data_IF_802257687146
#
_entry.id   IF_802257687146
#
_cell.length_a   1.000
_cell.length_b   1.000
_cell.length_c   1.000
_cell.angle_alpha   90.00
_cell.angle_beta   90.00
_cell.angle_gamma   90.00
#
_symmetry.space_group_name_H-M   'P 1'
#
loop_
_entity.id
_entity.type
_entity.pdbx_description
1 polymer ?
#
# COMPACT_ATOMS: atom_id res chain seq x y z
N UNK A 1 16.50 -25.25 1.85
CA UNK A 1 16.39 -25.82 0.67
C UNK A 1 17.35 -26.08 -0.35
N UNK A 2 18.65 -26.38 0.13
CA UNK A 2 19.99 -26.59 -0.14
C UNK A 2 20.94 -26.10 -0.70
N UNK A 3 20.68 -24.63 -0.88
CA UNK A 3 21.45 -23.55 -1.23
C UNK A 3 21.93 -22.69 -0.29
N UNK A 4 22.93 -22.91 0.41
CA UNK A 4 23.58 -22.33 1.92
C UNK A 4 24.17 -21.09 1.15
N UNK A 5 24.36 -20.64 0.01
CA UNK A 5 24.62 -19.03 -0.92
C UNK A 5 23.89 -18.25 -0.49
N UNK A 6 22.22 -18.64 -0.84
CA UNK A 6 21.04 -17.86 -0.10
C UNK A 6 20.39 -16.95 0.65
N UNK A 7 21.77 -18.02 1.11
CA UNK A 7 21.21 -16.82 3.09
C UNK A 7 21.55 -15.62 3.02
N UNK A 8 22.01 -14.95 2.11
CA UNK A 8 22.14 -13.40 1.97
C UNK A 8 21.25 -12.45 1.40
N UNK A 9 21.33 -11.45 1.63
CA UNK A 9 20.50 -10.54 0.45
C UNK A 9 21.18 -10.09 -0.74
N UNK A 10 20.41 -9.95 -1.67
CA UNK A 10 21.71 -9.50 -3.36
C UNK A 10 22.28 -8.69 -2.64
N UNK A 11 23.28 -8.67 -3.10
CA UNK A 11 24.81 -7.91 -3.33
C UNK A 11 24.46 -6.66 -4.64
N UNK A 12 23.95 -6.99 -5.09
CA UNK A 12 23.68 -5.79 -6.91
C UNK A 12 22.09 -5.15 -7.19
N UNK A 13 21.54 -5.03 -5.30
CA UNK A 13 20.46 -4.03 -5.58
C UNK A 13 20.74 -2.47 -5.12
N UNK A 14 21.41 -2.18 -5.36
CA UNK A 14 21.85 -1.00 -5.24
C UNK A 14 21.72 0.01 -3.94
N UNK A 15 21.60 1.34 -3.69
CA UNK A 15 21.36 1.85 -2.83
C UNK A 15 20.21 2.95 -2.29
N UNK A 16 20.08 3.30 -1.13
CA UNK A 16 18.90 3.82 -1.27
C UNK A 16 18.29 4.94 -2.04
N UNK A 17 19.15 5.56 -3.03
CA UNK A 17 18.72 6.51 -3.94
C UNK A 17 19.03 6.31 -5.62
N UNK A 18 19.22 4.44 -5.50
CA UNK A 18 19.52 3.76 -7.03
C UNK A 18 18.54 3.73 -7.79
N UNK A 19 18.46 4.07 -8.75
CA UNK A 19 17.07 4.03 -9.93
C UNK A 19 17.24 2.27 -9.99
N UNK A 20 15.85 2.02 -10.56
CA UNK A 20 15.87 0.56 -10.54
C UNK A 20 16.58 -0.04 -11.63
N UNK A 21 16.87 0.76 -13.08
CA UNK A 21 17.71 0.76 -14.19
C UNK A 21 19.07 0.83 -13.82
N UNK A 22 19.69 1.28 -13.38
CA UNK A 22 20.93 1.12 -12.28
C UNK A 22 21.48 0.11 -11.61
N UNK A 23 20.72 -0.65 -11.12
CA UNK A 23 20.79 -1.80 -10.39
C UNK A 23 20.69 -3.05 -11.21
N UNK A 24 21.95 -4.29 -10.88
CA UNK A 24 21.88 -5.18 -11.33
C UNK A 24 20.94 -6.36 -10.57
N UNK A 25 20.17 -5.91 -9.75
CA UNK A 25 19.22 -6.79 -8.98
C UNK A 25 17.41 -6.58 -9.81
N UNK A 26 17.02 -5.04 -9.98
CA UNK A 26 15.96 -4.11 -10.10
C UNK A 26 15.87 -3.51 -11.52
N UNK A 27 16.48 -3.58 -12.23
CA UNK A 27 16.66 -3.38 -14.06
C UNK A 27 15.39 -4.52 -14.69
N UNK A 28 15.20 -4.09 -15.32
CA UNK A 28 14.67 -5.21 -16.72
C UNK A 28 14.97 -6.45 -16.53
N UNK A 29 14.31 -7.44 -16.51
CA UNK A 29 15.13 -8.72 -16.50
C UNK A 29 16.82 -9.01 -15.67
N UNK A 30 16.44 -8.13 -14.53
CA UNK A 30 17.29 -8.51 -13.36
C UNK A 30 17.12 -9.38 -12.48
N UNK A 31 17.97 -9.36 -11.54
CA UNK A 31 17.96 -10.66 -10.31
C UNK A 31 16.60 -11.10 -9.79
N UNK A 32 15.69 -9.87 -9.54
CA UNK A 32 14.53 -10.16 -8.78
C UNK A 32 13.55 -11.11 -9.39
N UNK A 33 13.78 -11.08 -10.80
CA UNK A 33 13.15 -12.09 -11.38
C UNK A 33 13.61 -13.79 -11.57
N UNK A 34 14.83 -14.00 -11.79
CA UNK A 34 16.04 -14.54 -11.31
C UNK A 34 15.46 -15.89 -9.92
N UNK A 35 15.60 -17.48 -10.01
CA UNK A 35 15.41 -18.42 -9.01
C UNK A 35 16.12 -17.79 -7.65
N UNK A 36 16.79 -17.34 -7.41
CA UNK A 36 17.25 -16.67 -6.45
C UNK A 36 16.78 -15.11 -5.60
N UNK A 37 15.96 -14.90 -6.75
CA UNK A 37 15.31 -13.58 -6.67
C UNK A 37 13.98 -13.74 -6.12
N UNK A 38 13.39 -14.80 -6.30
CA UNK A 38 11.83 -15.66 -6.44
C UNK A 38 11.94 -15.64 -5.16
N UNK A 39 12.92 -16.38 -4.93
CA UNK A 39 13.81 -17.41 -3.67
C UNK A 39 13.61 -16.44 -2.02
N UNK A 40 14.29 -15.36 -2.39
CA UNK A 40 14.61 -14.42 -1.64
C UNK A 40 13.78 -13.46 -1.18
N UNK A 41 12.68 -12.78 -2.29
CA UNK A 41 11.68 -11.75 -2.10
C UNK A 41 10.12 -12.83 -1.54
N UNK A 42 10.49 -14.13 -1.91
CA UNK A 42 9.43 -15.17 -0.90
C UNK A 42 9.59 -14.86 0.50
N UNK A 43 10.67 -15.12 0.38
CA UNK A 43 11.15 -15.55 2.11
C UNK A 43 11.04 -13.90 2.69
N UNK A 44 11.53 -12.93 2.15
CA UNK A 44 11.53 -11.40 2.62
C UNK A 44 10.06 -11.23 2.89
N UNK A 45 9.32 -11.46 2.22
CA UNK A 45 7.82 -10.57 2.23
C UNK A 45 6.99 -11.81 3.65
N UNK A 46 7.26 -13.24 3.23
CA UNK A 46 6.79 -14.29 3.76
C UNK A 46 7.27 -13.76 5.46
N UNK A 47 8.62 -12.92 6.15
CA UNK A 47 8.76 -12.42 6.97
C UNK A 47 7.93 -11.28 7.54
N UNK A 48 7.30 -10.75 7.17
CA UNK A 48 6.35 -9.20 6.97
C UNK A 48 5.11 -10.00 7.04
N UNK A 49 4.79 -11.01 6.19
CA UNK A 49 3.28 -11.95 6.92
C UNK A 49 3.11 -12.63 8.30
N UNK A 50 4.22 -13.26 7.93
CA UNK A 50 4.02 -13.70 9.22
C UNK A 50 4.21 -13.18 10.95
N UNK A 51 4.77 -11.45 10.59
CA UNK A 51 5.05 -10.53 11.64
C UNK A 51 3.32 -10.50 11.57
N UNK A 52 2.96 -9.68 11.04
CA UNK A 52 1.73 -9.52 11.24
C UNK A 52 0.74 -10.48 11.39
N UNK A 53 0.63 -11.81 11.02
CA UNK A 53 -0.12 -12.86 11.60
C UNK A 53 0.17 -13.01 13.09
N UNK A 54 1.57 -13.21 13.67
CA UNK A 54 1.47 -12.97 14.96
C UNK A 54 0.78 -11.85 15.72
N UNK A 55 1.12 -11.00 15.19
CA UNK A 55 0.83 -9.58 15.78
C UNK A 55 -0.63 -9.75 15.70
N UNK A 56 -1.69 -9.68 15.26
CA UNK A 56 -2.91 -9.95 14.86
C UNK A 56 -3.46 -11.02 15.63
N UNK A 57 -3.27 -12.34 15.78
CA UNK A 57 -3.38 -13.25 16.43
C UNK A 57 -3.75 -12.90 17.97
N UNK A 58 -2.26 -12.00 18.40
CA UNK A 58 -2.48 -11.48 19.84
C UNK A 58 -3.21 -10.90 20.36
N UNK A 59 -3.16 -9.70 19.20
CA UNK A 59 -4.43 -8.51 19.34
C UNK A 59 -5.84 -9.00 19.68
N UNK A 60 -6.08 -9.68 18.28
CA UNK A 60 -7.58 -10.69 18.74
C UNK A 60 -7.84 -11.04 20.09
N UNK A 61 -6.79 -11.55 20.09
CA UNK A 61 -7.40 -12.66 21.88
C UNK A 61 -7.29 -11.43 23.14
N UNK A 62 -6.61 -10.22 22.78
CA UNK A 62 -6.52 -9.39 24.11
C UNK A 62 -7.55 -8.59 23.78
N UNK A 63 -8.11 -7.99 22.50
CA UNK A 63 -8.95 -7.05 22.30
C UNK A 63 -10.57 -7.42 21.57
N UNK A 64 -11.08 -8.73 22.35
CA UNK A 64 -11.91 -9.59 21.64
C UNK A 64 -13.31 -8.86 21.31
N UNK A 65 -14.04 -9.05 20.67
CA UNK A 65 -14.77 -8.05 20.68
C UNK A 65 -14.53 -6.32 19.51
N UNK A 66 -13.34 -6.05 19.23
CA UNK A 66 -12.85 -4.69 18.86
C UNK A 66 -12.39 -4.90 17.72
N UNK A 67 -12.96 -3.73 16.53
CA UNK A 67 -12.44 -3.84 15.78
C UNK A 67 -10.73 -3.48 15.57
N UNK A 68 -10.01 -4.29 14.86
CA UNK A 68 -8.37 -4.44 14.62
C UNK A 68 -8.29 -3.84 13.23
N UNK A 69 -7.48 -3.10 13.21
CA UNK A 69 -6.99 -2.33 11.44
C UNK A 69 -5.35 -2.06 11.66
N UNK A 70 -5.47 -2.65 10.46
CA UNK A 70 -3.40 -2.93 9.79
C UNK A 70 -3.47 -1.42 8.81
N UNK A 71 -2.53 -0.82 8.84
CA UNK A 71 -2.18 0.50 8.27
C UNK A 71 -1.10 -0.13 7.11
N UNK A 72 -1.24 0.08 6.20
CA UNK A 72 -0.90 0.13 4.72
C UNK A 72 -0.02 1.24 4.51
N UNK A 73 1.41 1.02 4.65
CA UNK A 73 1.99 2.10 3.78
C UNK A 73 1.60 2.33 2.15
N UNK A 74 1.44 3.29 1.51
CA UNK A 74 0.80 3.53 -0.05
C UNK A 74 1.86 3.59 -0.81
N UNK A 75 2.98 2.50 -1.19
CA UNK A 75 4.01 2.79 -2.55
C UNK A 75 4.30 2.67 -3.94
N UNK A 76 3.86 4.19 -4.12
CA UNK A 76 3.43 4.39 -5.84
C UNK A 76 4.66 4.21 -6.33
N UNK A 77 5.58 5.34 -5.80
CA UNK A 77 6.76 5.14 -7.36
C UNK A 77 7.67 3.76 -7.32
N UNK A 78 8.41 4.04 -8.63
CA UNK A 78 8.55 2.38 -9.45
C UNK A 78 7.63 1.84 -9.61
N UNK A 79 6.37 2.19 -9.33
CA UNK A 79 5.05 0.79 -9.35
C UNK A 79 4.62 0.81 -11.06
N UNK A 80 5.21 1.51 -11.86
CA UNK A 80 5.22 1.43 -13.27
C UNK A 80 6.38 0.45 -14.02
N UNK A 81 7.64 -0.08 -13.47
CA UNK A 81 8.22 -0.33 -13.60
C UNK A 81 8.45 -1.78 -13.32
N UNK A 82 8.95 -2.61 -14.01
CA UNK A 82 8.59 -4.41 -14.08
C UNK A 82 9.10 -4.54 -12.82
N UNK A 83 10.24 -4.58 -11.54
CA UNK A 83 10.30 -4.97 -10.74
C UNK A 83 9.46 -4.51 -9.08
N UNK A 84 9.10 -3.53 -9.57
CA UNK A 84 8.16 -2.65 -8.58
C UNK A 84 9.10 -2.31 -7.63
N UNK A 85 10.58 -1.52 -7.85
CA UNK A 85 11.60 -2.03 -6.44
C UNK A 85 11.30 -1.63 -5.21
N UNK A 86 10.75 -0.27 -5.37
CA UNK A 86 10.11 0.16 -3.97
C UNK A 86 9.53 -0.93 -3.06
N UNK A 87 7.89 -1.52 -3.64
CA UNK A 87 7.05 -2.01 -3.14
C UNK A 87 7.99 -3.86 -2.45
N UNK A 88 9.16 -4.12 -3.78
CA UNK A 88 9.74 -5.04 -2.89
C UNK A 88 10.42 -4.94 -1.66
N UNK A 89 11.72 -3.81 -1.57
CA UNK A 89 12.55 -3.34 -0.80
C UNK A 89 11.60 -3.57 0.67
N UNK A 90 10.40 -2.81 0.65
CA UNK A 90 9.67 -2.77 1.61
C UNK A 90 9.13 -3.74 2.27
N UNK A 91 9.06 -4.87 1.36
CA UNK A 91 8.71 -6.15 1.78
C UNK A 91 7.03 -6.75 1.61
N UNK A 92 6.56 -5.60 0.26
CA UNK A 92 5.45 -6.15 -0.34
C UNK A 92 6.08 -6.97 -2.21
N UNK A 93 6.31 -8.47 -2.25
CA UNK A 93 6.33 -8.79 -3.37
C UNK A 93 5.37 -8.53 -4.23
N UNK A 94 5.45 -7.64 -4.77
CA UNK A 94 4.31 -7.28 -5.68
C UNK A 94 4.78 -7.24 -7.33
N UNK A 95 5.88 -7.72 -8.07
CA UNK A 95 6.79 -7.31 -9.26
C UNK A 95 5.27 -7.57 -10.09
N UNK A 96 5.43 -7.05 -11.65
CA UNK A 96 4.17 -6.52 -12.49
C UNK A 96 3.67 -7.90 -13.06
N UNK A 97 4.16 -8.91 -12.68
CA UNK A 97 3.38 -10.15 -12.65
C UNK A 97 2.93 -10.96 -11.64
N UNK A 98 2.73 -10.59 -10.61
CA UNK A 98 2.69 -11.19 -9.11
C UNK A 98 1.72 -10.16 -8.48
N UNK A 99 0.63 -10.69 -7.75
CA UNK A 99 0.02 -9.68 -7.07
C UNK A 99 0.55 -10.01 -5.19
N UNK A 100 0.87 -9.23 -5.12
CA UNK A 100 1.95 -9.14 -3.25
C UNK A 100 0.56 -8.94 -2.38
N UNK A 101 -0.94 -7.93 -3.14
CA UNK A 101 -1.28 -7.43 -1.65
C UNK A 101 -2.34 -8.48 -1.10
N UNK A 102 -2.70 -9.69 -2.32
CA UNK A 102 -4.01 -10.78 -1.63
C UNK A 102 -3.56 -11.18 -0.58
N UNK A 103 -2.21 -11.87 -0.46
CA UNK A 103 -1.98 -12.49 0.70
C UNK A 103 -1.45 -11.82 1.72
N UNK A 104 -1.10 -10.53 1.90
CA UNK A 104 -1.69 -9.37 2.81
C UNK A 104 -3.05 -9.46 3.58
N UNK A 105 -3.98 -9.19 2.09
CA UNK A 105 -5.57 -9.40 2.68
C UNK A 105 -5.79 -10.70 3.22
N UNK A 106 -5.34 -11.46 2.37
CA UNK A 106 -6.13 -13.05 3.24
C UNK A 106 -5.55 -13.09 4.67
N UNK A 107 -4.71 -12.72 4.88
CA UNK A 107 -3.83 -12.65 6.49
C UNK A 107 -4.80 -11.61 7.12
N UNK A 108 -4.90 -10.68 6.74
CA UNK A 108 -5.77 -9.78 7.67
C UNK A 108 -7.07 -10.63 7.80
N UNK A 109 -7.78 -11.29 6.74
CA UNK A 109 -9.46 -11.75 6.77
C UNK A 109 -8.73 -13.13 7.72
N UNK A 110 -8.10 -13.23 7.93
CA UNK A 110 -8.00 -14.88 8.89
C UNK A 110 -7.89 -14.46 10.24
N UNK A 111 -7.55 -12.83 10.70
CA UNK A 111 -8.00 -12.86 11.65
C UNK A 111 -9.19 -12.00 12.11
N UNK A 112 -9.78 -11.17 11.15
CA UNK A 112 -10.77 -10.40 10.78
C UNK A 112 -11.11 -9.13 11.18
N UNK A 113 -9.48 -8.73 11.03
CA UNK A 113 -8.97 -7.16 10.91
C UNK A 113 -9.54 -6.56 9.74
N UNK A 114 -9.22 -5.23 9.67
CA UNK A 114 -9.59 -4.13 8.72
C UNK A 114 -8.77 -3.79 7.92
N UNK A 115 -8.29 -2.82 6.84
CA UNK A 115 -7.24 -2.51 6.34
C UNK A 115 -7.52 -1.12 6.09
N UNK A 116 -6.39 -0.49 7.02
CA UNK A 116 -5.80 1.22 6.61
C UNK A 116 -5.40 1.51 5.48
N UNK A 117 -5.61 2.21 4.42
CA UNK A 117 -4.96 2.26 3.24
C UNK A 117 -5.41 4.33 2.81
N UNK A 118 -4.06 4.76 2.63
CA UNK A 118 -4.38 6.11 2.54
C UNK A 118 -4.68 6.21 1.08
N UNK A 119 -5.95 6.67 0.73
CA UNK A 119 -5.96 7.18 -1.02
C UNK A 119 -5.42 8.22 -1.65
N UNK A 120 -4.09 8.31 -2.31
CA UNK A 120 -3.70 9.90 -2.96
C UNK A 120 -4.76 10.47 -3.34
N UNK A 121 -5.02 11.40 -2.69
CA UNK A 121 -5.46 12.85 -3.43
C UNK A 121 -5.27 13.03 -4.47
N UNK A 122 -5.75 13.67 -5.25
CA UNK A 122 -5.55 14.15 -6.85
C UNK A 122 -4.29 14.91 -6.49
N UNK A 123 -3.92 15.93 -5.73
CA UNK A 123 -2.88 17.19 -5.91
C UNK A 123 -1.80 16.46 -6.34
N UNK A 124 -1.67 15.29 -6.77
CA UNK A 124 -0.17 14.78 -7.91
C UNK A 124 -0.80 15.55 -9.50
N UNK A 125 -1.79 15.82 -9.72
CA UNK A 125 -1.42 16.67 -11.18
C UNK A 125 -0.35 17.90 -11.27
N UNK A 126 0.29 18.42 -9.96
CA UNK A 126 0.51 19.52 -9.63
C UNK A 126 2.09 19.26 -9.90
N UNK A 127 2.08 17.81 -9.83
CA UNK A 127 3.95 17.18 -9.57
C UNK A 127 3.83 16.23 -10.74
N UNK A 128 2.96 16.12 -12.27
CA UNK A 128 3.42 15.57 -12.93
C UNK A 128 4.89 15.15 -13.65
N UNK A 129 5.81 16.16 -13.30
CA UNK A 129 7.06 15.39 -13.59
C UNK A 129 7.56 14.83 -12.88
N UNK A 130 7.64 14.44 -11.73
CA UNK A 130 8.41 14.25 -10.49
C UNK A 130 7.65 12.57 -10.87
N UNK A 131 6.14 12.70 -10.86
CA UNK A 131 5.80 11.47 -10.95
C UNK A 131 6.05 10.68 -12.43
N UNK A 132 6.37 11.23 -13.10
CA UNK A 132 6.88 10.43 -14.70
C UNK A 132 8.77 10.04 -14.56
N UNK A 133 9.12 10.50 -13.94
CA UNK A 133 10.22 10.29 -13.34
C UNK A 133 10.81 9.24 -12.30
N UNK A 134 9.84 9.66 -11.60
CA UNK A 134 9.56 8.25 -10.19
C UNK A 134 8.82 6.82 -10.56
N UNK A 135 8.27 6.54 -12.08
CA UNK A 135 7.57 5.99 -12.88
C UNK A 135 6.66 5.62 -11.66
N UNK A 136 5.71 6.22 -11.32
CA UNK A 136 4.96 6.43 -10.35
C UNK A 136 3.62 5.83 -10.71
N UNK A 137 2.73 5.21 -10.12
CA UNK A 137 1.14 4.80 -10.10
C UNK A 137 0.16 4.88 -9.05
N UNK A 138 0.06 6.30 -8.42
CA UNK A 138 -0.86 6.26 -7.34
C UNK A 138 -2.32 5.00 -7.37
N UNK A 139 -2.59 5.90 -8.33
CA UNK A 139 -4.02 5.19 -8.55
C UNK A 139 -4.30 3.88 -9.15
N UNK A 140 -3.13 2.99 -9.71
CA UNK A 140 -2.85 1.82 -9.81
C UNK A 140 -2.86 0.58 -8.87
N UNK A 141 -2.13 1.77 -7.77
CA UNK A 141 -1.70 1.10 -6.73
C UNK A 141 -2.62 1.01 -5.80
N UNK A 142 -3.77 2.08 -5.69
CA UNK A 142 -5.34 2.07 -4.82
C UNK A 142 -6.16 1.10 -5.59
N UNK A 143 -6.22 0.70 -6.60
CA UNK A 143 -6.72 -0.17 -7.19
C UNK A 143 -6.21 -1.48 -7.01
N UNK A 144 -5.45 -1.57 -7.16
CA UNK A 144 -5.40 -3.03 -6.75
C UNK A 144 -5.42 -3.75 -5.23
N UNK A 145 -4.43 -2.83 -4.06
CA UNK A 145 -4.95 -2.92 -2.83
C UNK A 145 -6.61 -2.96 -2.56
N UNK A 146 -7.13 -2.16 -3.25
CA UNK A 146 -8.82 -1.91 -2.59
C UNK A 146 -9.58 -3.15 -3.27
N UNK A 147 -8.92 -3.97 -4.31
CA UNK A 147 -10.12 -5.07 -4.95
C UNK A 147 -9.45 -6.21 -4.33
N UNK A 148 -7.91 -6.35 -3.96
CA UNK A 148 -7.34 -7.30 -3.38
C UNK A 148 -7.66 -7.40 -1.74
N UNK A 149 -8.60 -6.71 -0.86
CA UNK A 149 -8.63 -6.28 0.20
C UNK A 149 -10.76 -6.73 -0.11
N UNK A 150 -11.41 -6.59 -0.80
CA UNK A 150 -12.35 -6.40 -1.17
C UNK A 150 -12.77 -8.10 -1.46
N UNK A 151 -12.33 -8.36 -2.69
CA UNK A 151 -12.37 -10.19 -2.98
C UNK A 151 -12.36 -10.59 -1.44
N UNK A 152 -11.66 -10.65 -0.67
CA UNK A 152 -11.38 -11.39 0.92
C UNK A 152 -12.81 -10.53 1.44
N UNK A 153 -13.14 -9.68 1.76
CA UNK A 153 -14.44 -9.21 1.98
C UNK A 153 -13.73 -8.19 3.07
N UNK A 154 -12.91 -7.79 3.54
CA UNK A 154 -12.30 -7.18 4.30
C UNK A 154 -12.96 -5.78 4.70
N UNK A 155 -13.22 -5.06 5.68
CA UNK A 155 -13.35 -3.90 6.15
C UNK A 155 -12.08 -3.40 5.27
N UNK A 156 -12.46 -1.92 4.86
CA UNK A 156 -11.24 -0.83 3.99
C UNK A 156 -11.91 0.67 5.22
N UNK A 157 -10.76 1.33 5.99
CA UNK A 157 -10.78 2.56 6.71
C UNK A 157 -9.57 3.26 5.47
N UNK A 158 -10.31 4.59 5.38
CA UNK A 158 -9.11 5.66 4.29
C UNK A 158 -8.73 6.58 5.61
N UNK A 159 -8.25 7.22 4.93
CA UNK A 159 -7.39 8.81 5.52
C UNK A 159 -6.69 9.17 4.75
N UNK A 160 -6.86 11.26 4.41
CA UNK A 160 -6.61 11.56 3.53
C UNK A 160 -4.84 11.90 3.62
N UNK A 161 -3.94 11.63 2.36
CA UNK A 161 -2.39 12.05 2.78
C UNK A 161 -2.57 13.07 2.55
N UNK A 162 -3.42 13.87 1.94
CA UNK A 162 -2.47 15.62 2.22
C UNK A 162 -3.46 16.44 2.70
N UNK A 163 -3.38 17.63 3.71
CA UNK A 163 -4.06 18.37 4.15
C UNK A 163 -5.32 19.19 3.07
N UNK A 164 -6.68 19.15 3.29
CA UNK A 164 -7.62 19.71 2.14
C UNK A 164 -7.91 20.06 3.03
N UNK A 165 -9.06 21.20 3.35
CA UNK A 165 -10.00 22.52 3.62
C UNK A 165 -11.08 23.00 2.88
N UNK A 166 -11.53 22.27 1.83
CA UNK A 166 -12.15 22.74 0.70
C UNK A 166 -12.79 21.86 -0.07
N UNK A 167 -14.30 22.27 -0.24
CA UNK A 167 -15.36 21.84 -0.90
C UNK A 167 -14.28 20.79 -1.88
N UNK A 168 -13.80 21.17 -2.49
CA UNK A 168 -13.11 20.16 -4.16
C UNK A 168 -12.68 18.75 -3.50
N UNK A 169 -11.81 19.17 -2.75
CA UNK A 169 -10.72 17.76 -2.06
C UNK A 169 -11.91 17.19 -0.97
N UNK A 170 -12.58 18.02 0.05
CA UNK A 170 -14.02 16.87 0.62
C UNK A 170 -14.45 16.30 -0.66
N UNK A 171 -15.03 16.72 -1.74
CA UNK A 171 -16.09 15.85 -2.77
C UNK A 171 -15.20 14.61 -3.52
N UNK A 172 -13.84 15.07 -2.98
CA UNK A 172 -12.72 13.98 -4.06
C UNK A 172 -12.99 13.11 -2.94
N UNK A 173 -12.49 13.13 -1.53
CA UNK A 173 -12.60 11.77 -0.61
C UNK A 173 -13.99 11.10 -0.82
N UNK A 174 -15.32 11.89 -1.02
CA UNK A 174 -16.08 11.36 -0.78
C UNK A 174 -16.51 10.20 -2.01
N UNK A 175 -15.58 10.83 -3.48
CA UNK A 175 -16.37 10.26 -4.67
C UNK A 175 -15.29 8.99 -4.33
N UNK A 176 -13.99 9.28 -3.51
CA UNK A 176 -13.32 8.02 -3.35
C UNK A 176 -13.47 6.75 -2.24
N UNK A 177 -14.37 7.35 -1.16
CA UNK A 177 -14.73 6.57 0.31
C UNK A 177 -16.18 6.06 -0.36
N UNK A 178 -16.57 6.62 -1.22
CA UNK A 178 -18.64 6.27 -1.49
C UNK A 178 -18.62 6.27 -2.80
N UNK A 179 -18.21 5.35 -3.85
CA UNK A 179 -18.41 5.94 -5.20
C UNK A 179 -19.94 5.63 -5.98
N UNK A 180 -20.35 6.24 -5.87
CA UNK A 180 -21.98 6.63 -6.21
C UNK A 180 -22.26 4.93 -7.06
N UNK A 181 -21.61 5.09 -7.92
CA UNK A 181 -21.85 4.19 -9.16
C UNK A 181 -20.82 2.90 -9.25
N UNK A 182 -20.34 2.08 -7.62
CA UNK A 182 -19.49 1.13 -7.59
C UNK A 182 -20.17 -0.16 -8.23
N UNK A 183 -20.48 -1.01 -9.08
CA UNK A 183 -21.45 -2.13 -9.30
C UNK A 183 -22.01 -2.83 -8.36
N UNK A 184 -20.75 -3.31 -7.24
CA UNK A 184 -21.01 -3.90 -6.24
C UNK A 184 -21.32 -3.61 -5.31
N UNK A 185 -21.32 -2.20 -5.11
CA UNK A 185 -21.80 -1.22 -4.27
C UNK A 185 -20.75 -1.16 -2.87
N UNK A 186 -19.01 -1.55 -3.17
CA UNK A 186 -18.44 -1.40 -2.69
C UNK A 186 -18.22 0.05 -2.36
N UNK A 187 -17.78 0.07 -1.08
CA UNK A 187 -17.47 1.83 -0.05
C UNK A 187 -16.46 1.23 1.00
N UNK A 188 -15.74 2.33 1.73
CA UNK A 188 -14.72 2.05 2.81
C UNK A 188 -16.09 2.40 4.43
N UNK A 189 -15.93 1.76 5.31
CA UNK A 189 -16.27 1.21 6.21
C UNK A 189 -16.07 2.34 7.46
N UNK A 190 -14.72 3.39 7.62
CA UNK A 190 -14.37 4.17 7.79
C UNK A 190 -13.37 5.63 7.26
N UNK A 191 -13.84 6.63 7.77
CA UNK A 191 -12.42 7.96 7.19
C UNK A 191 -11.92 8.56 8.29
N UNK A 192 -10.87 8.61 8.42
CA UNK A 192 -9.94 9.30 9.54
C UNK A 192 -9.28 10.36 9.02
N UNK A 193 -9.81 11.88 9.21
CA UNK A 193 -9.04 12.98 8.96
C UNK A 193 -8.16 13.62 9.53
N UNK A 194 -6.86 13.73 8.87
CA UNK A 194 -5.50 13.82 9.22
C UNK A 194 -5.08 15.40 9.04
N UNK A 195 -5.33 16.24 9.54
CA UNK A 195 -5.24 16.31 11.01
C UNK A 195 -5.95 17.23 11.80
N UNK A 196 -6.16 16.95 12.94
CA UNK A 196 -7.18 18.68 13.53
C UNK A 196 -5.70 19.45 13.64
N UNK A 197 -5.67 20.67 13.48
CA UNK A 197 -5.30 21.33 13.65
C UNK A 197 -6.12 23.23 14.17
N UNK A 198 -5.17 24.12 14.49
CA UNK A 198 -5.71 25.13 14.86
C UNK A 198 -6.21 26.03 13.30
N UNK A 199 -5.94 25.33 12.06
CA UNK A 199 -6.43 25.92 10.49
C UNK A 199 -7.55 25.15 10.22
N UNK A 200 -7.95 24.23 10.77
CA UNK A 200 -9.30 23.54 10.63
C UNK A 200 -9.87 23.81 11.09
N UNK A 201 -9.91 24.26 12.49
CA UNK A 201 -10.57 24.95 13.81
C UNK A 201 -10.77 26.63 13.12
N UNK A 202 -10.35 27.12 12.50
CA UNK A 202 -10.96 28.33 11.34
C UNK A 202 -12.32 28.32 11.02
N UNK A 203 -12.99 29.25 10.96
CA UNK A 203 -14.54 29.40 11.17
C UNK A 203 -14.64 28.84 10.11
N UNK A 204 -14.01 29.07 8.40
CA UNK A 204 -14.40 29.04 7.31
C UNK A 204 -14.19 27.47 7.01
N UNK A 205 -12.99 27.12 7.42
CA UNK A 205 -12.86 25.60 7.10
C UNK A 205 -13.47 24.54 7.70
N UNK A 206 -14.12 25.02 9.76
CA UNK A 206 -14.79 24.16 10.16
C UNK A 206 -15.85 23.82 9.80
N UNK A 207 -16.36 25.35 9.19
CA UNK A 207 -17.95 25.37 8.26
C UNK A 207 -17.78 24.43 7.41
N UNK A 208 -17.06 24.22 6.57
CA UNK A 208 -16.70 23.49 5.15
C UNK A 208 -16.67 21.87 5.88
N UNK A 209 -16.06 21.63 6.71
CA UNK A 209 -15.61 20.18 7.37
C UNK A 209 -17.11 19.60 8.18
#
# INVERSE_FOLDING_TARGET
>A
RGHSFWARGPDNAGSYNSQPHETGFFCDGGGYDGYYGRFFLNWYSQVLLNHGDRVLSLAKLAFDGTCITAKLPGIHWWYKAASHAAELTAGYYNPCNRDGYTAIATMLQKHGAALSFSCAEHHILEQQDHLREALADPRGLVWQVLNAAWDVSIPIASENAFLCHDRVGYNKILDNVKPVNDPDGRHFSSFTYHRLSPLLMERQNFMEF
#
